data_IF_129759350142
#
_entry.id   IF_129759350142
#
_cell.length_a   1.000
_cell.length_b   1.000
_cell.length_c   1.000
_cell.angle_alpha   90.00
_cell.angle_beta   90.00
_cell.angle_gamma   90.00
#
_symmetry.space_group_name_H-M   'P 1'
#
loop_
_entity.id
_entity.type
_entity.pdbx_description
1 polymer ?
#
# COMPACT_ATOMS: atom_id res chain seq x y z
N UNK A 1 -13.36 -0.11 9.09
CA UNK A 1 -12.68 0.63 10.38
C UNK A 1 -11.34 0.26 10.55
N UNK A 2 -10.49 1.59 10.83
CA UNK A 2 -8.49 1.05 10.74
C UNK A 2 -8.89 0.28 12.20
N UNK A 3 -7.76 -1.06 11.95
CA UNK A 3 -7.54 -1.52 12.88
C UNK A 3 -6.19 -1.89 13.50
N UNK A 4 -5.32 -2.38 14.73
CA UNK A 4 -4.31 -2.16 14.82
C UNK A 4 -3.65 -3.60 14.04
N UNK A 5 -4.58 -4.60 14.17
CA UNK A 5 -4.66 -5.87 13.27
C UNK A 5 -4.67 -6.38 11.89
N UNK A 6 -4.92 -4.93 11.38
CA UNK A 6 -5.13 -5.15 9.88
C UNK A 6 -3.51 -5.64 9.40
N UNK A 7 -3.67 -6.34 8.51
CA UNK A 7 -2.77 -6.32 7.12
C UNK A 7 -2.39 -4.71 6.69
N UNK A 8 -1.28 -4.28 6.73
CA UNK A 8 -0.72 -3.07 6.20
C UNK A 8 0.50 -3.20 5.43
N UNK A 9 0.59 -2.06 4.36
CA UNK A 9 1.33 -2.81 2.59
C UNK A 9 1.64 -1.41 3.19
N UNK A 10 3.15 -1.39 2.55
CA UNK A 10 3.95 0.36 2.74
C UNK A 10 4.01 0.25 1.17
N UNK A 11 3.84 1.70 0.22
CA UNK A 11 4.36 1.99 -0.57
C UNK A 11 5.45 2.74 -0.59
N UNK A 12 6.72 2.22 -1.46
CA UNK A 12 8.07 2.67 -1.56
C UNK A 12 8.03 4.31 -2.65
N UNK A 13 9.25 4.95 -2.08
CA UNK A 13 9.44 6.18 -3.10
C UNK A 13 9.75 5.14 -4.59
N UNK A 14 10.20 4.16 -4.69
CA UNK A 14 10.70 3.63 -6.20
C UNK A 14 9.90 3.37 -7.09
N UNK A 15 8.43 3.11 -6.31
CA UNK A 15 7.12 2.75 -7.36
C UNK A 15 6.72 1.71 -7.13
N UNK A 16 6.69 1.03 -6.26
CA UNK A 16 6.92 -0.17 -5.96
C UNK A 16 5.90 -0.36 -4.06
N UNK A 17 5.59 -1.92 -3.63
CA UNK A 17 4.76 -1.89 -2.34
C UNK A 17 5.92 -2.77 -1.53
N UNK A 18 5.54 -2.57 -0.29
CA UNK A 18 6.07 -3.83 0.70
C UNK A 18 5.20 -4.43 1.82
N UNK A 19 5.02 -5.40 2.52
CA UNK A 19 4.16 -5.77 3.27
C UNK A 19 5.27 -5.56 4.65
N UNK A 20 4.12 -4.61 5.31
CA UNK A 20 4.65 -4.02 6.55
C UNK A 20 4.41 -5.11 7.76
N UNK A 21 3.43 -5.87 7.77
CA UNK A 21 2.83 -6.57 8.50
C UNK A 21 1.32 -7.50 7.69
N UNK A 22 1.39 -8.79 7.88
CA UNK A 22 0.29 -9.73 7.72
C UNK A 22 -0.81 -10.32 8.90
N UNK A 23 -0.94 -9.20 9.62
CA UNK A 23 -2.01 -9.58 10.97
C UNK A 23 -2.93 -10.26 10.98
N UNK A 24 -3.45 -9.98 9.38
CA UNK A 24 -5.00 -10.64 9.14
C UNK A 24 -5.22 -12.27 8.79
N UNK A 25 -3.43 -12.94 8.68
CA UNK A 25 -3.13 -14.18 8.12
C UNK A 25 -3.61 -14.50 7.14
N UNK A 26 -3.22 -13.37 5.93
CA UNK A 26 -3.92 -13.46 4.68
C UNK A 26 -2.96 -14.94 4.06
N UNK A 27 -3.45 -15.78 3.30
CA UNK A 27 -2.55 -16.42 2.69
C UNK A 27 -1.49 -16.10 1.92
N UNK A 28 0.01 -16.62 2.11
CA UNK A 28 0.87 -16.16 1.01
C UNK A 28 0.75 -15.90 -0.53
N UNK A 29 0.12 -17.08 -1.04
CA UNK A 29 -0.51 -16.67 -2.58
C UNK A 29 -1.67 -16.01 -3.26
N UNK A 30 -2.30 -15.58 -1.94
CA UNK A 30 -3.29 -14.09 -2.20
C UNK A 30 -3.01 -13.01 -1.89
N UNK A 31 -1.87 -12.65 -0.67
CA UNK A 31 -1.33 -11.92 -0.45
C UNK A 31 -0.09 -11.16 -1.45
N UNK A 32 0.69 -12.14 -2.37
CA UNK A 32 1.54 -11.88 -3.45
C UNK A 32 0.55 -11.00 -4.54
N UNK A 33 -0.58 -11.62 -4.62
CA UNK A 33 -1.75 -11.23 -5.97
C UNK A 33 -1.84 -9.77 -5.12
N UNK A 34 -1.85 -9.61 -4.19
CA UNK A 34 -2.67 -8.01 -3.72
C UNK A 34 -1.33 -7.20 -3.86
N UNK A 35 -0.25 -7.74 -3.61
CA UNK A 35 1.01 -6.91 -3.95
C UNK A 35 1.03 -6.59 -5.12
N UNK A 36 1.25 -7.29 -6.31
CA UNK A 36 1.15 -7.67 -7.52
C UNK A 36 0.31 -5.98 -8.04
N UNK A 37 -0.89 -6.48 -7.55
CA UNK A 37 -1.87 -5.42 -8.17
C UNK A 37 -1.89 -3.79 -7.54
N UNK A 38 -1.60 -3.89 -6.13
CA UNK A 38 -0.82 -2.58 -5.20
C UNK A 38 0.18 -1.63 -6.23
N UNK A 39 1.30 -2.86 -6.57
CA UNK A 39 2.37 -2.18 -7.69
C UNK A 39 2.34 -1.73 -8.86
N UNK A 40 1.30 -2.73 -9.24
CA UNK A 40 0.59 -2.17 -10.50
C UNK A 40 0.27 -0.85 -10.82
N UNK A 41 -1.02 -0.70 -9.80
CA UNK A 41 -1.39 0.41 -9.47
C UNK A 41 -0.91 1.69 -8.95
N UNK A 42 0.29 1.41 -8.66
CA UNK A 42 0.97 2.24 -8.02
C UNK A 42 0.75 4.30 -8.13
N UNK A 43 1.09 4.40 -9.82
CA UNK A 43 0.80 5.84 -9.71
C UNK A 43 -0.74 6.11 -9.37
N UNK A 44 -1.81 5.14 -9.87
CA UNK A 44 -3.02 5.94 -9.44
C UNK A 44 -3.63 6.08 -7.64
N UNK A 45 -2.49 5.13 -6.97
CA UNK A 45 -2.91 4.70 -5.73
C UNK A 45 -2.27 6.57 -5.11
N UNK A 46 -1.10 6.66 -5.44
CA UNK A 46 -0.74 8.22 -5.34
C UNK A 46 -1.51 9.39 -5.89
N UNK A 47 -1.86 9.46 -7.52
CA UNK A 47 -2.72 10.00 -7.58
C UNK A 47 -4.24 10.32 -6.93
N UNK A 48 -5.04 9.66 -6.55
CA UNK A 48 -6.16 9.32 -5.92
C UNK A 48 -5.63 10.10 -4.24
N UNK A 49 -4.64 9.91 -3.54
CA UNK A 49 -4.05 10.18 -2.36
C UNK A 49 -4.05 11.88 -2.13
N UNK A 50 -3.39 11.70 -3.17
CA UNK A 50 -3.27 13.42 -3.31
C UNK A 50 -4.55 14.28 -3.58
N UNK A 51 -5.24 13.77 -4.85
CA UNK A 51 -6.26 14.01 -4.69
C UNK A 51 -7.38 14.68 -3.14
N UNK A 52 -7.63 13.24 -2.65
CA UNK A 52 -8.32 13.07 -1.41
C UNK A 52 -7.55 14.26 -0.49
N UNK A 53 -6.08 14.43 -0.12
CA UNK A 53 -6.45 14.78 1.14
C UNK A 53 -5.57 16.33 0.56
N UNK A 54 -5.44 16.23 -0.42
CA UNK A 54 -5.26 18.18 -1.35
C UNK A 54 -3.83 18.36 -1.11
N UNK A 55 -3.10 17.25 -1.26
CA UNK A 55 -1.70 17.30 -0.97
C UNK A 55 -0.76 17.20 -2.43
N UNK A 56 0.36 18.21 -2.57
CA UNK A 56 1.07 17.62 -3.90
C UNK A 56 2.03 16.76 -3.57
N UNK A 57 2.03 16.32 -2.38
CA UNK A 57 3.78 15.42 -1.75
C UNK A 57 3.22 13.87 -1.27
N UNK A 58 3.65 13.15 -0.77
CA UNK A 58 3.25 11.41 -0.39
C UNK A 58 4.47 12.03 0.33
N UNK A 59 4.86 11.26 1.36
CA UNK A 59 5.75 10.84 2.00
C UNK A 59 5.53 9.55 2.51
N UNK A 60 6.96 8.82 1.93
CA UNK A 60 7.45 7.33 2.13
C UNK A 60 7.92 7.10 3.56
N UNK A 61 7.76 6.22 3.61
CA UNK A 61 8.50 5.09 4.79
C UNK A 61 9.84 5.46 4.23
N UNK A 62 10.63 5.33 5.15
CA UNK A 62 12.60 5.32 4.58
C UNK A 62 12.69 3.66 4.56
#
# INVERSE_FOLDING_TARGET
MPNPNATKIWLTASGGCILANNSSRIPTKELNNILEIIAAQYFLICKEWKEHFKTNEIKFYC
#
